data_IF_807158212019
#
_entry.id   IF_807158212019
#
_cell.length_a   1.000
_cell.length_b   1.000
_cell.length_c   1.000
_cell.angle_alpha   90.00
_cell.angle_beta   90.00
_cell.angle_gamma   90.00
#
_symmetry.space_group_name_H-M   'P 1'
#
loop_
_entity.id
_entity.type
_entity.pdbx_description
1 polymer ?
#
# COMPACT_ATOMS: atom_id res chain seq x y z
N UNK A 1 26.09 -12.02 8.74
CA UNK A 1 26.56 -11.00 7.73
C UNK A 1 25.07 -9.89 7.57
N UNK A 2 25.04 -8.21 7.49
CA UNK A 2 25.94 -7.21 7.39
C UNK A 2 25.57 -6.15 7.85
N UNK A 3 25.73 -5.09 8.13
CA UNK A 3 26.28 -4.18 8.83
C UNK A 3 26.16 -2.93 9.48
N UNK A 4 27.00 -2.08 9.88
CA UNK A 4 26.69 -0.46 10.35
C UNK A 4 26.00 -0.07 9.30
N UNK A 5 24.36 0.57 9.92
CA UNK A 5 23.77 1.78 9.28
C UNK A 5 22.60 0.85 9.44
N UNK A 6 21.80 1.75 10.18
CA UNK A 6 19.98 1.65 10.33
C UNK A 6 19.10 1.16 9.35
N UNK A 7 19.53 -0.66 9.49
CA UNK A 7 18.51 -1.35 8.56
C UNK A 7 16.64 -1.12 9.26
N UNK A 8 15.77 -1.04 8.02
CA UNK A 8 14.49 -1.02 8.76
C UNK A 8 14.02 -2.32 8.12
N UNK A 9 13.84 -3.38 9.09
CA UNK A 9 13.62 -4.66 8.46
C UNK A 9 11.71 -5.10 8.97
N UNK A 10 11.12 -5.01 7.95
CA UNK A 10 9.55 -5.28 8.36
C UNK A 10 9.25 -7.05 8.48
N UNK A 11 9.19 -7.37 10.09
CA UNK A 11 8.66 -8.41 9.88
C UNK A 11 7.41 -8.75 9.98
N UNK A 12 6.36 -9.26 9.41
CA UNK A 12 4.78 -9.67 10.44
C UNK A 12 5.35 -10.38 11.47
N UNK A 13 5.46 -9.36 12.83
CA UNK A 13 5.90 -10.09 14.13
C UNK A 13 5.12 -9.20 15.02
N UNK A 14 4.12 -9.53 15.57
CA UNK A 14 3.24 -8.25 16.74
C UNK A 14 3.68 -9.09 18.34
N UNK A 15 3.63 -7.83 19.26
CA UNK A 15 3.98 -7.56 21.06
C UNK A 15 2.07 -8.66 21.38
N UNK A 16 1.28 -8.28 20.68
CA UNK A 16 0.07 -8.53 20.82
C UNK A 16 -1.08 -8.78 20.19
N UNK A 17 -1.51 -10.06 20.13
CA UNK A 17 -2.33 -11.09 19.27
C UNK A 17 -2.89 -10.17 18.09
N UNK A 18 -1.13 -9.83 16.86
CA UNK A 18 -1.48 -9.66 15.54
C UNK A 18 -1.96 -8.09 15.53
N UNK A 19 -0.98 -7.54 15.69
CA UNK A 19 -0.73 -5.79 15.37
C UNK A 19 0.29 -5.85 14.42
N UNK A 20 0.19 -4.99 13.51
CA UNK A 20 1.85 -5.15 12.63
C UNK A 20 2.40 -3.48 13.22
N UNK A 21 3.52 -4.31 13.40
CA UNK A 21 4.43 -3.44 14.30
C UNK A 21 5.68 -2.71 13.21
N UNK A 22 6.46 -1.42 12.96
CA UNK A 22 7.36 -0.98 13.07
C UNK A 22 8.64 -0.94 13.32
N UNK A 23 9.18 -1.53 12.97
CA UNK A 23 10.71 -1.83 13.23
C UNK A 23 11.82 -0.96 12.99
N UNK A 24 12.69 -0.45 13.82
CA UNK A 24 14.13 0.47 13.29
C UNK A 24 14.86 -0.22 13.86
N UNK A 25 16.44 -1.17 13.50
CA UNK A 25 17.58 -0.99 13.72
C UNK A 25 18.25 0.12 14.08
N UNK A 26 18.84 0.15 15.58
CA UNK A 26 19.49 1.13 15.95
C UNK A 26 20.68 0.32 16.59
N UNK A 27 21.81 0.57 16.31
CA UNK A 27 23.25 -0.36 16.73
C UNK A 27 22.92 -1.48 16.25
N UNK A 28 23.00 -2.27 17.40
CA UNK A 28 22.01 -4.00 17.28
C UNK A 28 20.87 -3.89 17.92
N UNK A 29 20.17 -3.42 18.19
CA UNK A 29 18.94 -3.20 19.32
C UNK A 29 17.78 -3.06 18.27
N UNK A 30 16.26 -3.48 17.71
CA UNK A 30 15.08 -3.40 17.36
C UNK A 30 14.43 -1.89 18.42
N UNK A 31 14.24 -1.28 17.40
CA UNK A 31 13.48 0.03 18.09
C UNK A 31 11.76 -0.02 17.86
N UNK A 32 11.09 -0.35 18.62
CA UNK A 32 9.70 -0.19 17.81
C UNK A 32 9.09 1.28 17.79
N UNK A 33 9.04 1.57 16.33
CA UNK A 33 8.52 2.67 16.34
C UNK A 33 6.90 3.41 16.53
N UNK A 34 6.39 2.44 17.42
CA UNK A 34 5.02 2.84 17.96
C UNK A 34 3.88 3.21 16.64
N UNK A 35 3.88 2.53 14.92
CA UNK A 35 2.87 2.75 14.20
C UNK A 35 1.43 2.73 14.41
N UNK A 36 0.85 3.70 14.08
CA UNK A 36 -0.30 3.33 14.28
C UNK A 36 -0.99 2.06 14.33
N UNK A 37 -1.89 1.69 15.06
CA UNK A 37 -2.63 0.42 15.20
C UNK A 37 -3.07 -0.28 14.18
N UNK A 38 -2.41 -1.35 13.91
CA UNK A 38 -2.88 -2.00 12.69
C UNK A 38 -2.58 -3.41 12.54
N UNK A 39 -3.70 -4.30 11.78
CA UNK A 39 -3.58 -5.98 11.54
C UNK A 39 -1.93 -6.12 11.06
N UNK A 40 -1.83 -5.35 9.95
CA UNK A 40 0.01 -5.63 9.13
C UNK A 40 0.34 -4.02 8.94
N UNK A 41 1.79 -4.00 9.04
CA UNK A 41 2.16 -3.35 8.47
C UNK A 41 3.06 -4.15 6.82
N UNK A 42 2.31 -3.47 5.87
CA UNK A 42 2.11 -4.14 4.71
C UNK A 42 3.75 -3.27 3.38
N UNK A 43 3.84 -2.55 3.48
CA UNK A 43 4.69 -1.82 2.68
C UNK A 43 5.18 -0.51 2.96
N UNK A 44 6.63 -0.27 2.75
CA UNK A 44 7.62 0.99 3.16
C UNK A 44 8.28 1.30 2.28
N UNK A 45 8.28 2.65 2.20
CA UNK A 45 9.00 3.67 1.10
C UNK A 45 9.41 4.50 1.79
N UNK A 46 10.80 5.07 1.47
CA UNK A 46 11.41 6.35 1.45
C UNK A 46 10.95 7.37 -0.06
N UNK A 47 9.89 8.33 0.64
CA UNK A 47 9.23 9.69 -0.11
C UNK A 47 9.43 10.84 0.91
N UNK A 48 10.02 11.62 -0.34
CA UNK A 48 10.41 12.98 -0.22
C UNK A 48 11.27 13.15 1.21
N UNK A 49 12.39 12.04 1.76
CA UNK A 49 12.81 12.41 2.76
C UNK A 49 12.30 11.67 4.27
N UNK A 50 11.33 10.68 4.42
CA UNK A 50 10.50 10.34 5.17
C UNK A 50 10.52 9.11 5.05
N UNK A 51 10.01 8.12 5.76
CA UNK A 51 9.83 6.87 5.94
C UNK A 51 8.18 7.11 5.94
N UNK A 52 7.62 6.55 4.64
CA UNK A 52 6.47 6.15 5.08
C UNK A 52 5.80 4.84 4.70
N UNK A 53 4.44 4.49 5.76
CA UNK A 53 4.24 2.87 5.84
C UNK A 53 2.62 3.18 5.07
N UNK A 54 2.51 1.69 4.55
CA UNK A 54 1.37 1.33 4.31
C UNK A 54 0.62 0.37 5.66
N UNK A 55 -0.53 0.27 5.93
CA UNK A 55 -0.70 -0.30 7.28
C UNK A 55 -2.58 -0.63 6.68
N UNK A 56 -2.29 -1.97 7.47
CA UNK A 56 -3.72 -2.60 6.93
C UNK A 56 -4.68 -1.87 7.62
N UNK A 57 -5.75 -1.33 7.61
CA UNK A 57 -7.04 -1.12 7.67
C UNK A 57 -7.84 -1.85 8.79
N UNK A 58 -7.67 -3.25 8.19
CA UNK A 58 -8.68 -4.50 9.05
C UNK A 58 -8.66 -4.91 10.16
N UNK A 59 -10.14 -3.99 10.89
CA UNK A 59 -10.31 -3.54 12.38
C UNK A 59 -9.26 -2.32 12.61
N UNK A 60 -8.79 -1.86 12.26
CA UNK A 60 -8.42 -0.89 12.81
C UNK A 60 -9.22 0.32 13.13
N UNK A 61 -8.54 1.31 14.35
CA UNK A 61 -9.38 2.57 14.32
C UNK A 61 -9.28 3.88 12.98
N UNK A 62 -7.78 3.22 12.22
CA UNK A 62 -7.95 4.79 11.70
C UNK A 62 -8.68 4.23 9.95
N UNK A 63 -8.81 4.91 9.62
CA UNK A 63 -9.05 5.02 7.92
C UNK A 63 -8.72 5.22 6.98
N UNK A 64 -7.48 6.08 7.37
CA UNK A 64 -6.43 6.65 6.35
C UNK A 64 -5.00 5.14 6.35
N UNK A 65 -5.02 4.25 5.40
CA UNK A 65 -3.94 3.78 5.69
C UNK A 65 -2.56 3.81 5.52
N UNK A 66 -2.35 4.78 5.11
CA UNK A 66 -1.07 5.34 4.77
C UNK A 66 0.12 6.37 5.66
N UNK A 67 0.78 6.90 6.15
CA UNK A 67 1.55 7.39 7.28
C UNK A 67 2.76 7.58 7.26
N UNK A 68 3.05 9.13 7.33
CA UNK A 68 4.48 9.04 7.42
C UNK A 68 5.13 9.69 8.71
N UNK A 69 6.50 8.64 8.88
CA UNK A 69 6.86 9.42 10.49
C UNK A 69 7.63 10.69 9.77
N UNK A 70 7.44 11.34 11.03
CA UNK A 70 7.47 12.85 10.87
C UNK A 70 9.16 12.85 11.81
N UNK A 71 9.78 14.30 11.63
CA UNK A 71 11.23 14.41 12.38
C UNK A 71 10.64 14.26 14.06
N UNK A 72 9.82 14.60 14.53
CA UNK A 72 8.98 14.69 15.77
C UNK A 72 9.16 13.25 16.39
N UNK A 73 9.15 12.52 15.55
CA UNK A 73 9.12 10.30 16.00
C UNK A 73 7.38 10.74 15.91
N UNK A 74 6.67 11.66 15.64
CA UNK A 74 5.04 10.91 15.39
C UNK A 74 5.11 10.88 14.07
N UNK A 75 3.65 9.80 13.78
CA UNK A 75 3.31 9.50 12.79
C UNK A 75 2.23 10.17 12.08
N UNK A 76 1.95 11.07 11.03
CA UNK A 76 0.69 11.58 10.45
C UNK A 76 0.13 10.92 9.32
N UNK A 77 -1.30 10.88 8.99
CA UNK A 77 -1.44 10.42 7.87
C UNK A 77 -1.14 11.19 6.98
N UNK A 78 -0.63 10.19 5.55
CA UNK A 78 -0.18 10.75 4.36
C UNK A 78 -1.41 11.43 3.20
N UNK A 79 -1.50 12.64 3.74
CA UNK A 79 -3.02 13.15 2.76
C UNK A 79 -4.36 12.52 3.26
N UNK A 80 -4.96 13.39 2.58
CA UNK A 80 -6.25 12.88 3.06
C UNK A 80 -6.88 11.40 2.21
N UNK A 81 -7.30 10.79 3.12
CA UNK A 81 -7.84 9.37 2.15
C UNK A 81 -8.72 10.06 1.41
N UNK A 82 -8.94 9.26 0.28
CA UNK A 82 -9.50 8.69 -0.46
C UNK A 82 -11.05 8.26 -0.18
N UNK A 83 -12.01 8.93 -0.41
CA UNK A 83 -13.65 7.99 0.22
C UNK A 83 -13.64 6.83 -0.26
N UNK A 84 -13.02 6.51 -1.61
CA UNK A 84 -13.21 4.77 -1.87
C UNK A 84 -12.85 4.47 -1.71
N UNK A 85 -11.77 4.66 -0.74
CA UNK A 85 -11.16 3.45 0.07
C UNK A 85 -11.92 3.20 1.25
N UNK A 86 -13.36 3.50 1.67
CA UNK A 86 -14.09 2.98 2.82
C UNK A 86 -14.40 1.21 2.37
N UNK A 87 -13.46 1.37 3.68
CA UNK A 87 -13.96 -0.90 3.43
C UNK A 87 -12.25 -1.38 2.29
N UNK A 88 -11.94 -0.78 1.85
CA UNK A 88 -10.62 -1.16 1.54
C UNK A 88 -9.17 -0.99 2.86
N UNK A 89 -9.56 -2.77 2.71
CA UNK A 89 -8.18 -2.43 3.95
C UNK A 89 -6.39 -3.32 3.66
N UNK A 90 -6.49 -3.51 2.41
CA UNK A 90 -5.51 -4.08 2.06
C UNK A 90 -4.54 -3.20 1.02
N UNK A 91 -3.89 -2.16 1.62
CA UNK A 91 -3.02 -1.23 1.12
C UNK A 91 -1.64 -1.97 0.69
N UNK A 92 -1.53 -2.72 -0.19
CA UNK A 92 -0.46 -3.83 -0.21
C UNK A 92 1.28 -3.44 -0.43
N UNK A 93 0.92 -2.71 -1.61
CA UNK A 93 2.24 -2.52 -2.08
C UNK A 93 2.58 -0.71 -2.72
N UNK A 94 3.34 -0.02 -2.13
CA UNK A 94 3.80 1.43 -2.58
C UNK A 94 5.07 1.17 -3.36
N UNK A 95 4.96 1.96 -4.39
CA UNK A 95 6.21 2.37 -4.67
C UNK A 95 6.49 3.87 -5.08
N UNK A 96 7.59 4.44 -5.49
CA UNK A 96 8.26 6.05 -5.61
C UNK A 96 8.88 6.46 -6.68
N UNK A 97 8.15 6.61 -7.74
CA UNK A 97 9.21 7.37 -9.18
C UNK A 97 8.72 8.60 -8.82
N UNK A 98 10.13 9.47 -9.41
CA UNK A 98 10.22 11.30 -9.42
C UNK A 98 9.15 11.76 -8.62
N UNK A 99 9.48 11.76 -7.32
CA UNK A 99 8.89 12.47 -6.29
C UNK A 99 7.34 11.76 -6.20
N UNK A 100 6.59 10.69 -7.25
CA UNK A 100 5.18 10.21 -6.89
C UNK A 100 5.36 8.94 -6.45
N UNK A 101 4.11 9.07 -5.16
CA UNK A 101 4.02 7.36 -4.49
C UNK A 101 2.98 7.21 -5.30
N UNK A 102 2.92 5.72 -5.79
CA UNK A 102 1.74 5.06 -6.21
C UNK A 102 1.58 3.57 -5.19
N UNK A 103 0.47 3.58 -5.15
CA UNK A 103 0.00 3.07 -3.90
C UNK A 103 -1.01 1.74 -4.65
N UNK A 104 -0.90 0.59 -4.24
CA UNK A 104 -2.14 -0.82 -4.75
C UNK A 104 -3.21 -0.52 -3.64
N UNK A 105 -4.27 -0.67 -3.54
CA UNK A 105 -5.39 -0.72 -2.88
C UNK A 105 -6.14 -2.20 -3.25
N UNK A 106 -6.70 -2.99 -2.22
CA UNK A 106 -7.37 -3.66 -2.66
C UNK A 106 -8.16 -3.89 -1.18
N UNK A 107 -9.15 -5.56 -1.20
CA UNK A 107 -9.57 -6.55 0.28
C UNK A 107 -11.04 -6.53 -0.10
N UNK A 108 -11.62 -5.03 -0.56
CA UNK A 108 -13.07 -5.49 -0.72
C UNK A 108 -13.71 -5.27 -2.05
N UNK A 109 -14.26 -6.26 -2.05
CA UNK A 109 -15.20 -6.16 -3.90
C UNK A 109 -15.56 -4.15 -4.48
N UNK A 110 -14.96 -4.41 -5.53
CA UNK A 110 -15.79 -3.14 -5.45
C UNK A 110 -13.83 -1.56 -5.67
N UNK A 111 -13.04 -2.37 -4.30
CA UNK A 111 -12.04 -1.10 -4.54
C UNK A 111 -10.43 -1.66 -4.88
N UNK A 112 -10.70 -2.22 -5.61
CA UNK A 112 -9.05 -3.08 -6.50
C UNK A 112 -9.17 -1.52 -7.33
N UNK A 113 -7.81 -1.12 -6.78
CA UNK A 113 -7.51 0.38 -7.28
C UNK A 113 -5.51 0.42 -7.26
N UNK A 114 -5.14 1.48 -8.37
CA UNK A 114 -3.76 2.10 -8.36
C UNK A 114 -4.07 3.34 -8.21
N UNK A 115 -3.38 4.48 -7.32
CA UNK A 115 -3.29 5.32 -6.55
C UNK A 115 -2.39 6.10 -6.65
N UNK A 116 -2.10 7.27 -6.87
CA UNK A 116 -0.77 8.09 -6.89
C UNK A 116 -0.83 9.28 -6.29
N UNK A 117 0.20 9.51 -5.20
CA UNK A 117 0.02 10.46 -4.39
C UNK A 117 1.16 12.04 -4.99
N UNK A 118 0.79 12.77 -5.09
CA UNK A 118 1.97 14.15 -5.93
C UNK A 118 2.52 14.94 -4.92
N UNK A 119 2.06 13.92 -3.35
CA UNK A 119 3.00 15.20 -2.29
C UNK A 119 1.33 16.54 -1.66
N UNK A 120 0.26 16.25 -2.40
CA UNK A 120 -0.75 16.74 -2.25
C UNK A 120 -2.17 16.17 -1.72
N UNK A 121 -2.38 15.68 -3.31
CA UNK A 121 -3.10 14.67 -3.07
C UNK A 121 -3.67 13.36 -3.67
N UNK A 122 -4.04 12.48 -3.20
CA UNK A 122 -4.39 10.90 -3.80
C UNK A 122 -5.31 11.33 -4.98
N UNK A 123 -4.98 10.89 -6.11
CA UNK A 123 -5.63 10.38 -7.67
C UNK A 123 -5.88 8.83 -8.00
N UNK A 124 -6.62 8.84 -8.37
CA UNK A 124 -6.92 7.16 -9.08
C UNK A 124 -6.17 7.16 -10.48
N UNK A 125 -5.45 5.98 -10.66
CA UNK A 125 -4.89 5.60 -11.58
C UNK A 125 -5.55 4.46 -12.40
N UNK A 126 -6.01 3.61 -11.45
CA UNK A 126 -6.36 2.51 -12.36
C UNK A 126 -7.92 1.57 -11.69
N UNK A 127 -8.55 1.05 -11.67
CA UNK A 127 -9.82 0.14 -11.28
C UNK A 127 -10.90 0.85 -11.86
N UNK A 128 -12.24 0.46 -11.62
CA UNK A 128 -13.68 0.55 -12.40
C UNK A 128 -13.46 0.49 -13.55
N UNK A 129 -12.65 0.58 -14.81
CA UNK A 129 -12.16 0.56 -15.89
C UNK A 129 -11.27 1.82 -16.62
N UNK A 130 -11.03 2.86 -15.64
CA UNK A 130 -9.98 3.94 -15.60
C UNK A 130 -9.08 3.69 -16.46
N UNK A 131 -9.01 4.49 -17.09
CA UNK A 131 -7.56 4.87 -18.03
C UNK A 131 -7.55 2.95 -18.77
N UNK A 132 -8.61 2.51 -19.60
CA UNK A 132 -8.51 0.95 -20.15
C UNK A 132 -8.16 0.22 -19.04
N UNK A 133 -8.10 0.24 -17.68
CA UNK A 133 -7.61 -0.91 -17.05
C UNK A 133 -8.93 -2.13 -16.04
N UNK A 134 -8.83 -2.96 -15.24
CA UNK A 134 -9.58 -3.79 -15.47
C UNK A 134 -10.85 -2.93 -15.01
N UNK A 135 -11.86 -3.31 -15.70
CA UNK A 135 -13.49 -3.04 -15.42
C UNK A 135 -14.19 -3.99 -14.22
N UNK A 136 -14.41 -3.77 -13.16
CA UNK A 136 -14.83 -4.46 -11.96
C UNK A 136 -15.70 -5.34 -12.28
N UNK A 137 -15.92 -6.50 -13.31
CA UNK A 137 -16.37 -7.89 -13.14
C UNK A 137 -16.58 -9.12 -12.12
N UNK A 138 -15.58 -8.37 -11.14
CA UNK A 138 -14.82 -9.50 -9.91
C UNK A 138 -15.47 -9.07 -8.46
N UNK A 139 -16.40 -7.76 -8.76
CA UNK A 139 -17.47 -7.45 -7.68
C UNK A 139 -18.14 -8.51 -7.16
N UNK A 140 -18.70 -9.65 -8.08
CA UNK A 140 -19.71 -10.59 -8.14
C UNK A 140 -19.18 -12.31 -7.81
N UNK A 141 -17.84 -11.87 -7.58
CA UNK A 141 -16.83 -13.37 -7.43
C UNK A 141 -15.63 -13.39 -6.30
N UNK A 142 -15.58 -12.15 -5.88
CA UNK A 142 -14.44 -12.14 -4.42
C UNK A 142 -13.62 -11.03 -4.41
N UNK A 143 -13.26 -10.03 -3.56
CA UNK A 143 -12.21 -9.14 -4.04
C UNK A 143 -11.00 -9.10 -4.06
N UNK A 144 -10.33 -8.71 -5.10
CA UNK A 144 -8.80 -8.71 -5.59
C UNK A 144 -8.06 -7.65 -5.06
N UNK A 145 -6.59 -8.09 -5.16
CA UNK A 145 -5.43 -6.84 -4.45
C UNK A 145 -4.58 -6.80 -6.12
N UNK A 146 -4.28 -5.75 -5.69
CA UNK A 146 -2.83 -4.94 -6.54
C UNK A 146 -2.05 -5.69 -5.39
N UNK A 147 -1.52 -6.36 -6.13
CA UNK A 147 -0.57 -7.27 -5.32
C UNK A 147 0.90 -6.86 -5.28
N UNK A 148 1.41 -6.58 -5.93
CA UNK A 148 2.68 -5.79 -6.73
C UNK A 148 2.91 -4.62 -7.57
N UNK A 149 3.25 -3.56 -7.51
CA UNK A 149 4.10 -2.32 -8.84
C UNK A 149 5.31 -2.43 -8.72
N UNK A 150 5.57 -2.52 -9.77
CA UNK A 150 6.46 -1.84 -10.47
C UNK A 150 6.85 -1.14 -11.52
N UNK A 151 8.16 0.08 -11.71
CA UNK A 151 8.61 0.81 -13.03
C UNK A 151 9.58 -0.02 -13.58
N UNK A 152 8.81 -0.41 -14.96
CA UNK A 152 10.13 -0.75 -16.09
C UNK A 152 9.75 -0.05 -17.85
N UNK A 153 11.59 0.47 -17.42
CA UNK A 153 11.54 1.65 -19.11
C UNK A 153 10.31 2.77 -19.07
N UNK A 154 10.06 3.01 -17.85
CA UNK A 154 9.09 4.48 -18.33
C UNK A 154 7.20 4.13 -17.99
N UNK A 155 7.39 2.47 -17.80
CA UNK A 155 5.83 2.22 -17.72
C UNK A 155 5.70 1.61 -16.38
N UNK A 156 4.36 1.78 -16.03
CA UNK A 156 3.54 1.13 -14.58
C UNK A 156 3.19 0.08 -15.04
N UNK A 157 3.46 -0.97 -14.29
CA UNK A 157 3.22 -2.22 -14.60
C UNK A 157 2.36 -2.77 -12.72
N UNK A 158 0.98 -3.07 -12.99
CA UNK A 158 0.60 -3.78 -11.78
C UNK A 158 0.66 -5.45 -11.50
N UNK A 159 0.70 -5.79 -11.05
CA UNK A 159 0.78 -7.69 -10.72
C UNK A 159 -0.67 -7.74 -9.53
N UNK A 160 -1.69 -8.70 -10.03
CA UNK A 160 -2.65 -8.27 -9.28
C UNK A 160 -3.08 -10.06 -8.82
N UNK A 161 -3.57 -10.24 -7.80
CA UNK A 161 -3.73 -11.31 -7.27
C UNK A 161 -5.12 -11.79 -6.69
N UNK A 162 -5.45 -12.82 -6.49
CA UNK A 162 -6.54 -13.80 -6.21
C UNK A 162 -6.49 -14.68 -5.89
N UNK A 163 -7.21 -15.24 -4.54
CA UNK A 163 -7.07 -15.77 -3.55
C UNK A 163 -8.63 -17.18 -3.91
N UNK A 164 -9.25 -16.45 -5.26
CA UNK A 164 -10.27 -17.36 -5.70
C UNK A 164 -10.45 -17.32 -7.10
N UNK A 165 -10.33 -18.51 -7.66
CA UNK A 165 -10.61 -18.65 -9.05
C UNK A 165 -10.07 -18.07 -10.12
N UNK A 166 -9.20 -18.74 -11.22
CA UNK A 166 -8.51 -17.78 -12.30
C UNK A 166 -9.35 -16.66 -12.58
N UNK A 167 -8.44 -16.00 -11.63
CA UNK A 167 -8.80 -14.36 -12.85
C UNK A 167 -7.83 -14.41 -13.73
N UNK A 168 -8.44 -13.64 -15.17
CA UNK A 168 -7.82 -13.04 -16.04
C UNK A 168 -8.48 -11.18 -16.06
N UNK A 169 -7.57 -10.81 -16.30
CA UNK A 169 -7.73 -9.28 -16.40
C UNK A 169 -8.24 -9.25 -17.33
N UNK A 170 -9.54 -9.23 -17.78
CA UNK A 170 -10.19 -8.75 -18.92
C UNK A 170 -10.00 -6.90 -19.11
N UNK A 171 -8.71 -6.87 -19.96
CA UNK A 171 -8.59 -5.70 -20.19
C UNK A 171 -8.87 -5.41 -21.43
N UNK A 172 -9.83 -4.37 -21.45
CA UNK A 172 -10.49 -4.35 -23.40
C UNK A 172 -9.39 -4.22 -24.07
N UNK A 173 -9.43 -4.75 -25.17
CA UNK A 173 -8.36 -5.22 -26.81
C UNK A 173 -8.75 -4.05 -27.23
N UNK A 174 -7.55 -3.45 -26.78
CA UNK A 174 -7.19 -2.10 -27.79
C UNK A 174 -6.47 -2.80 -29.09
N UNK A 175 -7.20 -2.54 -30.08
CA UNK A 175 -7.20 -2.22 -31.48
C UNK A 175 -5.59 -2.08 -31.71
N UNK A 176 -5.11 -2.85 -32.85
CA UNK A 176 -3.83 -2.26 -33.07
C UNK A 176 -3.49 -0.99 -33.54
#
# INVERSE_FOLDING_TARGET
>A
MWTDGSALIPGMFSRTMGDGDVLKLVGNRWVDLQAPESRYALCFVSYRGRLVVSLSNLGAKHHNPVFALQEDGTWQPLGQAPAEWKGAYIPNHMIVDRDVLYLGVGGKRGTLSVWKYDGGSWTKLAGDGLNGSWVDPLVSQGAEWVYRLTFHKGKLYAGLASDRSPFQAQVGAHAP
#
